data_IF_640306432331
#
_entry.id   IF_640306432331
#
_cell.length_a   1.000
_cell.length_b   1.000
_cell.length_c   1.000
_cell.angle_alpha   90.00
_cell.angle_beta   90.00
_cell.angle_gamma   90.00
#
_symmetry.space_group_name_H-M   'P 1'
#
loop_
_entity.id
_entity.type
_entity.pdbx_description
1 polymer ?
#
# COMPACT_ATOMS: atom_id res chain seq x y z
N UNK A 1 -21.11 32.29 21.76
CA UNK A 1 -21.64 31.30 22.21
C UNK A 1 -21.31 30.27 21.08
N UNK A 2 -20.14 29.55 20.76
CA UNK A 2 -19.74 29.14 19.75
C UNK A 2 -19.81 27.46 19.85
N UNK A 3 -21.16 27.19 19.92
CA UNK A 3 -21.58 25.34 19.55
C UNK A 3 -20.27 24.40 18.93
N UNK A 4 -19.60 24.02 19.83
CA UNK A 4 -18.63 23.10 19.51
C UNK A 4 -19.20 21.74 19.34
N UNK A 5 -19.94 21.33 18.16
CA UNK A 5 -20.52 19.67 17.91
C UNK A 5 -19.04 18.85 17.81
N UNK A 6 -19.69 17.94 18.39
CA UNK A 6 -18.44 17.21 18.49
C UNK A 6 -18.13 16.51 17.54
N UNK A 7 -16.97 15.86 16.80
CA UNK A 7 -16.90 15.43 15.32
C UNK A 7 -17.70 14.32 14.62
N UNK A 8 -17.70 13.48 15.66
CA UNK A 8 -19.39 12.30 15.14
C UNK A 8 -20.56 12.82 15.15
N UNK A 9 -21.10 13.89 16.07
CA UNK A 9 -22.31 14.66 15.42
C UNK A 9 -22.45 15.39 14.38
N UNK A 10 -21.35 16.47 13.75
CA UNK A 10 -21.49 17.08 12.68
C UNK A 10 -20.57 15.98 11.25
N UNK A 11 -20.15 14.98 11.52
CA UNK A 11 -20.00 13.45 10.10
C UNK A 11 -21.16 13.06 10.35
N UNK A 12 -21.92 12.58 11.64
CA UNK A 12 -23.35 12.16 11.25
C UNK A 12 -24.57 13.34 10.65
N UNK A 13 -24.50 14.58 10.39
CA UNK A 13 -25.59 15.01 9.66
C UNK A 13 -25.31 14.78 8.71
N UNK A 14 -26.97 14.57 8.49
CA UNK A 14 -27.46 13.84 7.16
C UNK A 14 -26.45 14.93 5.82
N UNK A 15 -26.42 16.38 6.19
CA UNK A 15 -25.98 16.74 4.94
C UNK A 15 -24.42 16.78 4.54
N UNK A 16 -23.62 16.13 5.67
CA UNK A 16 -22.06 16.12 5.23
C UNK A 16 -21.74 14.55 5.23
N UNK A 17 -23.03 13.69 5.22
CA UNK A 17 -22.60 12.34 4.77
C UNK A 17 -23.24 12.21 3.48
N UNK A 18 -23.97 12.25 2.82
CA UNK A 18 -24.68 12.97 2.14
C UNK A 18 -23.77 13.35 1.41
N UNK A 19 -23.19 14.68 1.11
CA UNK A 19 -21.94 15.34 0.06
C UNK A 19 -20.65 14.16 0.31
N UNK A 20 -20.46 14.04 1.58
CA UNK A 20 -19.12 13.11 1.26
C UNK A 20 -19.65 11.63 0.61
N UNK A 21 -20.56 11.04 0.45
CA UNK A 21 -21.22 9.52 -0.35
C UNK A 21 -20.93 10.06 -2.34
N UNK A 22 -20.98 11.26 -2.03
CA UNK A 22 -21.62 12.00 -3.42
C UNK A 22 -19.36 11.95 -4.02
N UNK A 23 -19.28 12.86 -3.12
CA UNK A 23 -17.46 12.98 -3.66
C UNK A 23 -16.96 11.75 -3.34
N UNK A 24 -17.34 10.54 -2.87
CA UNK A 24 -16.50 9.41 -3.04
C UNK A 24 -17.27 8.76 -4.29
N UNK A 25 -18.40 8.76 -4.31
CA UNK A 25 -19.23 7.80 -5.77
C UNK A 25 -18.62 8.50 -7.06
N UNK A 26 -18.39 10.21 -7.47
CA UNK A 26 -18.08 10.85 -8.36
C UNK A 26 -16.05 10.66 -8.90
N UNK A 27 -15.73 10.43 -7.21
CA UNK A 27 -14.01 10.17 -7.46
C UNK A 27 -13.78 8.66 -8.34
N UNK A 28 -14.70 7.93 -7.86
CA UNK A 28 -14.68 6.16 -8.21
C UNK A 28 -15.16 5.81 -9.62
N UNK A 29 -16.26 7.06 -9.80
CA UNK A 29 -16.49 7.36 -11.25
C UNK A 29 -15.39 7.53 -12.75
N UNK A 30 -14.48 8.47 -11.88
CA UNK A 30 -13.62 8.92 -12.23
C UNK A 30 -13.75 10.41 -12.55
N UNK A 31 -14.94 10.97 -12.84
CA UNK A 31 -15.31 12.58 -12.56
C UNK A 31 -14.54 13.65 -11.14
N UNK A 32 -13.79 13.82 -11.68
CA UNK A 32 -12.53 14.54 -10.74
C UNK A 32 -13.17 15.78 -10.02
N UNK A 33 -14.02 16.68 -11.00
CA UNK A 33 -14.52 17.93 -10.82
C UNK A 33 -15.56 17.95 -10.10
N UNK A 34 -16.45 17.16 -10.22
CA UNK A 34 -17.61 16.64 -8.86
C UNK A 34 -16.84 15.95 -7.46
N UNK A 35 -15.94 15.37 -7.79
CA UNK A 35 -15.19 14.74 -6.37
C UNK A 35 -14.76 16.07 -5.69
N UNK A 36 -13.89 16.78 -6.94
CA UNK A 36 -13.38 17.49 -5.90
C UNK A 36 -14.42 18.97 -4.95
N UNK A 37 -15.35 18.95 -5.63
CA UNK A 37 -16.15 20.38 -4.75
C UNK A 37 -16.94 19.73 -4.02
N UNK A 38 -17.76 18.29 -4.42
CA UNK A 38 -18.53 17.71 -2.93
C UNK A 38 -16.99 17.52 -1.95
N UNK A 39 -16.16 17.05 -2.15
CA UNK A 39 -15.25 17.00 -1.10
C UNK A 39 -14.68 18.17 -0.49
N UNK A 40 -14.75 19.61 -1.03
CA UNK A 40 -14.57 20.67 -0.44
C UNK A 40 -15.97 21.71 0.41
N UNK A 41 -16.93 21.46 -0.27
CA UNK A 41 -18.17 20.64 0.50
C UNK A 41 -18.31 20.71 1.72
N UNK A 42 -17.68 19.27 2.04
CA UNK A 42 -17.34 18.73 2.96
C UNK A 42 -16.17 19.06 4.11
N UNK A 43 -15.20 19.53 3.44
CA UNK A 43 -14.04 20.28 4.49
C UNK A 43 -14.45 21.87 4.68
N UNK A 44 -15.25 22.43 4.24
CA UNK A 44 -16.25 23.80 4.90
C UNK A 44 -16.73 23.30 5.91
N UNK A 45 -17.11 22.28 6.34
CA UNK A 45 -18.49 22.18 7.54
C UNK A 45 -17.06 21.36 8.48
N UNK A 46 -16.24 20.27 8.03
CA UNK A 46 -15.30 19.42 8.87
C UNK A 46 -13.62 19.41 8.14
N UNK A 47 -13.22 20.62 8.71
CA UNK A 47 -11.71 21.06 7.58
C UNK A 47 -11.03 19.32 7.97
N UNK A 48 -10.80 18.52 8.80
CA UNK A 48 -10.01 17.57 9.33
C UNK A 48 -10.68 15.86 8.72
N UNK A 49 -11.64 16.20 8.12
CA UNK A 49 -12.33 14.80 7.52
C UNK A 49 -11.58 14.48 6.70
N UNK A 50 -11.05 13.45 6.73
CA UNK A 50 -9.43 12.55 6.22
C UNK A 50 -10.12 12.24 4.88
N UNK A 51 -11.76 11.54 4.69
CA UNK A 51 -11.71 11.18 3.13
C UNK A 51 -11.66 12.23 2.42
N UNK A 52 -12.30 13.56 3.11
CA UNK A 52 -12.35 14.35 1.50
C UNK A 52 -11.07 15.27 1.62
N UNK A 53 -10.17 15.54 2.85
CA UNK A 53 -8.84 15.31 2.70
C UNK A 53 -7.98 14.80 1.09
N UNK A 54 -8.09 13.37 1.19
CA UNK A 54 -7.70 12.68 0.06
C UNK A 54 -8.44 12.99 -1.24
N UNK A 55 -9.51 12.99 -1.10
CA UNK A 55 -9.99 13.23 -2.52
C UNK A 55 -10.03 14.21 -3.41
N UNK A 56 -9.27 15.76 -2.61
CA UNK A 56 -8.82 17.04 -2.62
C UNK A 56 -7.24 16.82 -3.56
N UNK A 57 -6.66 15.91 -2.47
CA UNK A 57 -5.03 15.69 -2.73
C UNK A 57 -4.90 15.00 -3.83
N UNK A 58 -5.77 14.18 -4.36
CA UNK A 58 -5.67 13.07 -5.05
C UNK A 58 -5.95 14.12 -6.61
N UNK A 59 -7.17 14.59 -6.58
CA UNK A 59 -7.38 15.73 -7.82
C UNK A 59 -6.47 16.80 -7.69
N UNK A 60 -5.98 17.36 -6.83
CA UNK A 60 -4.77 18.51 -7.37
C UNK A 60 -3.86 17.82 -7.99
N UNK A 61 -3.49 16.26 -7.52
CA UNK A 61 -2.33 16.09 -8.01
C UNK A 61 -2.28 15.59 -9.26
N UNK A 62 -3.28 14.79 -9.31
CA UNK A 62 -3.30 14.63 -10.94
C UNK A 62 -4.34 15.01 -12.01
N UNK A 63 -5.15 15.55 -11.23
CA UNK A 63 -5.68 16.76 -12.67
C UNK A 63 -5.20 17.90 -12.52
N UNK A 64 -5.00 18.71 -11.53
CA UNK A 64 -3.97 20.17 -11.76
C UNK A 64 -3.03 19.95 -11.43
N UNK A 65 -2.02 19.25 -11.46
CA UNK A 65 -0.60 18.90 -11.53
C UNK A 65 -0.23 19.47 -10.14
N UNK A 66 -0.66 19.60 -9.28
CA UNK A 66 0.25 20.26 -8.23
C UNK A 66 0.76 19.14 -6.90
N UNK A 67 2.26 18.69 -7.59
CA UNK A 67 3.15 17.57 -7.67
C UNK A 67 2.99 17.66 -5.57
N UNK A 68 3.63 17.00 -4.71
CA UNK A 68 3.55 16.30 -4.01
C UNK A 68 1.72 16.67 -2.84
N UNK A 69 0.95 17.03 -3.68
CA UNK A 69 -0.67 16.79 -2.70
C UNK A 69 -0.75 16.03 -2.14
N UNK A 70 -0.43 14.55 -2.39
CA UNK A 70 -0.79 13.05 -2.01
C UNK A 70 0.18 13.37 -0.85
N UNK A 71 1.46 13.34 -1.00
CA UNK A 71 2.54 13.50 0.58
C UNK A 71 2.28 14.60 1.45
N UNK A 72 1.86 15.59 0.80
CA UNK A 72 1.03 16.43 2.25
C UNK A 72 -0.30 15.88 2.67
N UNK A 73 -1.11 14.97 1.94
CA UNK A 73 -2.17 14.37 2.80
C UNK A 73 -2.07 13.46 3.97
N UNK A 74 -1.02 12.70 3.31
CA UNK A 74 0.09 11.72 4.25
C UNK A 74 0.37 12.24 5.28
N UNK A 75 1.51 13.32 5.01
CA UNK A 75 1.86 14.08 6.67
C UNK A 75 0.62 14.52 6.74
N UNK A 76 -0.14 15.20 6.33
CA UNK A 76 -1.37 15.86 7.30
C UNK A 76 -2.13 15.06 8.63
N UNK A 77 -2.55 13.74 7.50
CA UNK A 77 -3.70 12.95 8.30
C UNK A 77 -2.54 11.87 8.95
N UNK A 78 -1.38 12.29 9.64
CA UNK A 78 -0.92 11.28 10.70
C UNK A 78 -1.59 11.93 12.39
N UNK A 79 -1.23 13.11 12.22
CA UNK A 79 -1.78 14.01 13.39
C UNK A 79 -3.56 13.94 13.97
N UNK A 80 -4.13 13.05 12.51
CA UNK A 80 -6.05 13.55 12.82
C UNK A 80 -6.17 12.11 13.39
N UNK A 81 -7.44 11.90 14.23
CA UNK A 81 -8.19 11.21 15.11
C UNK A 81 -9.06 10.62 13.45
N UNK A 82 -8.92 9.32 12.95
CA UNK A 82 -9.90 8.87 11.87
C UNK A 82 -10.86 8.66 12.58
N UNK A 83 -12.57 8.62 12.44
CA UNK A 83 -13.16 7.80 12.68
C UNK A 83 -13.23 6.87 11.96
N UNK A 84 -14.17 5.52 12.59
CA UNK A 84 -14.04 4.17 11.47
C UNK A 84 -14.52 4.48 10.34
N UNK A 85 -15.90 4.80 10.10
CA UNK A 85 -16.20 5.38 8.65
C UNK A 85 -15.00 6.26 7.55
N UNK A 86 -14.63 6.78 8.38
CA UNK A 86 -13.21 7.11 7.11
C UNK A 86 -11.89 6.45 7.34
N UNK A 87 -11.71 5.57 7.67
CA UNK A 87 -10.86 4.67 7.77
C UNK A 87 -11.12 3.81 6.58
N UNK A 88 -12.45 3.34 6.57
CA UNK A 88 -13.45 2.47 5.59
C UNK A 88 -13.71 3.07 4.09
N UNK A 89 -13.73 3.86 4.34
CA UNK A 89 -13.58 5.18 2.93
C UNK A 89 -12.32 5.41 2.04
N UNK A 90 -11.18 5.61 3.13
CA UNK A 90 -9.52 5.73 2.96
C UNK A 90 -9.34 4.27 1.37
N UNK A 91 -9.64 2.97 2.88
CA UNK A 91 -9.27 2.22 2.29
C UNK A 91 -10.02 1.41 0.54
N UNK A 92 -11.19 2.23 0.91
CA UNK A 92 -11.85 1.76 -0.70
C UNK A 92 -11.74 3.16 -2.18
N UNK A 93 -11.27 4.32 -1.65
CA UNK A 93 -10.36 4.61 -1.99
C UNK A 93 -8.98 4.94 -2.38
N UNK A 94 -8.14 4.47 -1.98
CA UNK A 94 -6.70 4.03 -1.60
C UNK A 94 -7.06 2.52 -3.51
N UNK A 95 -7.71 1.75 -2.69
CA UNK A 95 -8.03 0.27 -3.76
C UNK A 95 -8.66 0.94 -5.12
N UNK A 96 -9.62 2.42 -5.47
CA UNK A 96 -9.92 2.63 -6.27
C UNK A 96 -9.05 3.24 -7.03
N UNK A 97 -7.95 4.07 -6.57
CA UNK A 97 -7.08 4.62 -7.14
C UNK A 97 -5.51 4.09 -7.37
N UNK A 98 -5.60 2.98 -7.11
CA UNK A 98 -4.38 2.46 -6.82
C UNK A 98 -3.05 2.45 -8.11
N UNK A 99 -3.54 2.88 -9.33
CA UNK A 99 -2.93 2.79 -10.24
C UNK A 99 -1.97 4.25 -10.29
N UNK A 100 -2.50 5.06 -9.58
CA UNK A 100 -1.65 6.29 -9.45
C UNK A 100 -0.95 6.53 -8.16
N UNK A 101 -1.00 5.65 -7.12
CA UNK A 101 -1.07 5.87 -5.70
C UNK A 101 -0.09 4.77 -5.38
N UNK A 102 0.42 4.06 -6.49
CA UNK A 102 1.35 2.54 -6.28
C UNK A 102 2.69 3.35 -5.61
N UNK A 103 3.26 4.78 -5.85
CA UNK A 103 4.21 5.05 -4.87
C UNK A 103 4.52 5.47 -3.81
N UNK A 104 3.25 5.43 -3.21
CA UNK A 104 2.45 6.08 -1.68
C UNK A 104 2.41 4.39 -1.18
N UNK A 105 2.55 3.24 -1.43
CA UNK A 105 2.73 1.86 -0.70
C UNK A 105 2.51 1.92 0.61
N UNK A 106 3.36 2.29 1.24
CA UNK A 106 3.85 1.89 2.52
C UNK A 106 3.18 3.04 3.55
N UNK A 107 2.66 4.43 2.58
CA UNK A 107 2.19 5.53 3.71
C UNK A 107 0.81 5.11 3.77
N UNK A 108 0.30 4.56 2.68
CA UNK A 108 -1.64 3.88 2.38
C UNK A 108 -1.67 2.69 3.91
N UNK A 109 -0.27 1.99 3.59
CA UNK A 109 -0.47 0.94 4.68
C UNK A 109 0.07 1.29 6.06
N UNK A 110 0.92 1.69 6.63
CA UNK A 110 1.67 2.35 7.81
C UNK A 110 0.15 2.68 7.83
N UNK A 111 -0.64 3.90 7.67
CA UNK A 111 -2.28 4.85 7.78
C UNK A 111 -2.98 3.78 8.23
N UNK A 112 -3.31 2.94 7.60
CA UNK A 112 -4.24 1.84 7.95
C UNK A 112 -3.77 0.70 8.94
N UNK A 113 -2.42 0.34 8.98
CA UNK A 113 -1.97 -0.52 10.59
C UNK A 113 -2.62 0.53 11.84
N UNK A 114 -1.72 2.00 12.00
CA UNK A 114 -2.22 2.64 12.78
C UNK A 114 -3.66 2.89 13.50
N UNK A 115 -4.59 2.63 12.53
CA UNK A 115 -5.84 2.75 12.59
C UNK A 115 -6.60 1.39 13.34
N UNK A 116 -6.14 0.37 12.29
CA UNK A 116 -7.06 -0.69 12.21
C UNK A 116 -6.02 -2.13 13.67
N UNK A 117 -6.34 -1.21 14.95
CA UNK A 117 -5.63 -2.02 15.99
C UNK A 117 -6.58 -2.88 16.59
N UNK A 118 -7.47 -3.11 16.41
CA UNK A 118 -8.91 -4.24 17.00
C UNK A 118 -8.70 -5.78 16.87
N UNK A 119 -8.81 -6.84 17.28
CA UNK A 119 -9.07 -8.08 16.54
C UNK A 119 -9.96 -7.94 15.77
N UNK A 120 -10.66 -7.55 15.85
CA UNK A 120 -12.26 -7.11 14.35
C UNK A 120 -11.72 -6.82 13.20
N UNK A 121 -10.61 -5.40 13.07
CA UNK A 121 -10.31 -5.28 12.13
C UNK A 121 -9.24 -5.72 11.25
N UNK A 122 -8.43 -6.97 12.26
CA UNK A 122 -7.59 -8.06 12.05
C UNK A 122 -7.92 -8.33 9.89
N UNK A 123 -8.56 -9.03 10.00
CA UNK A 123 -9.46 -9.82 8.87
C UNK A 123 -9.46 -8.80 7.33
N UNK A 124 -9.36 -7.60 7.80
CA UNK A 124 -9.83 -6.15 6.46
C UNK A 124 -8.44 -5.45 6.33
N UNK A 125 -7.86 -5.62 7.67
CA UNK A 125 -6.69 -5.10 7.34
C UNK A 125 -5.73 -5.91 6.44
N UNK A 126 -5.76 -7.52 6.80
CA UNK A 126 -5.11 -8.48 6.14
C UNK A 126 -5.18 -8.21 4.72
N UNK A 127 -7.03 -8.64 4.34
CA UNK A 127 -7.42 -8.03 2.70
C UNK A 127 -7.09 -7.16 1.94
N UNK A 128 -6.87 -5.70 3.06
CA UNK A 128 -6.42 -4.70 1.99
C UNK A 128 -5.00 -4.65 1.41
N UNK A 129 -3.99 -5.25 2.88
CA UNK A 129 -2.82 -4.87 2.02
C UNK A 129 -2.53 -6.50 1.05
N UNK A 130 -3.37 -7.77 1.63
CA UNK A 130 -2.93 -8.48 -0.17
C UNK A 130 -4.19 -8.01 -1.12
N UNK A 131 -4.62 -7.09 -0.95
CA UNK A 131 -5.65 -6.55 -2.35
C UNK A 131 -3.82 -5.47 -2.67
N UNK A 132 -3.42 -4.46 -2.31
CA UNK A 132 -2.56 -3.40 -2.60
C UNK A 132 -1.62 -3.83 -2.55
N UNK A 133 -0.61 -4.50 -1.95
CA UNK A 133 0.95 -4.94 -1.85
C UNK A 133 1.27 -5.01 -3.11
N UNK A 134 0.33 -6.56 -3.35
CA UNK A 134 1.07 -7.23 -4.25
C UNK A 134 0.52 -6.76 -5.72
N UNK A 135 -0.31 -5.48 -6.27
CA UNK A 135 -0.73 -4.26 -7.40
C UNK A 135 0.84 -3.78 -7.32
N UNK A 136 1.14 -3.18 -6.20
CA UNK A 136 2.58 -2.85 -6.31
C UNK A 136 3.63 -3.44 -6.49
N UNK A 137 3.95 -5.03 -6.28
CA UNK A 137 5.15 -5.37 -6.42
C UNK A 137 5.20 -5.71 -7.31
N UNK A 138 4.27 -6.11 -8.39
CA UNK A 138 3.99 -6.23 -9.83
C UNK A 138 4.37 -4.82 -10.95
N UNK A 139 4.52 -3.87 -10.16
CA UNK A 139 4.88 -2.60 -10.93
C UNK A 139 5.98 -2.22 -10.42
N UNK A 140 6.54 -2.56 -9.57
CA UNK A 140 8.14 -2.13 -9.00
C UNK A 140 8.82 -1.67 -10.32
N UNK A 141 9.42 -0.39 -10.12
CA UNK A 141 10.46 -0.37 -11.34
C UNK A 141 11.97 -0.81 -11.50
N UNK A 142 12.57 -1.72 -9.89
CA UNK A 142 13.59 -2.03 -9.62
C UNK A 142 13.49 -2.69 -8.64
N UNK A 143 14.90 -3.40 -8.46
CA UNK A 143 14.99 -4.07 -7.51
C UNK A 143 15.15 -3.00 -6.00
N UNK A 144 15.77 -2.17 -6.39
CA UNK A 144 16.08 -1.32 -5.03
C UNK A 144 14.67 -0.59 -4.63
N UNK A 145 13.27 -0.74 -5.20
CA UNK A 145 12.14 -1.03 -4.44
C UNK A 145 12.14 -1.64 -3.24
N UNK A 146 12.62 -2.86 -3.02
CA UNK A 146 12.61 -3.53 -1.55
C UNK A 146 13.76 -3.11 -0.94
N UNK A 147 13.51 -1.89 -0.69
CA UNK A 147 14.97 -0.99 0.24
C UNK A 147 14.36 -1.64 1.68
N UNK A 148 15.45 -0.83 2.92
CA UNK A 148 15.46 -1.63 3.76
C UNK A 148 14.28 -1.56 4.36
N UNK A 149 13.82 -0.21 4.37
CA UNK A 149 12.63 0.07 5.40
C UNK A 149 11.30 -0.15 5.02
N UNK A 150 11.61 -0.70 3.64
CA UNK A 150 10.42 -1.57 3.29
C UNK A 150 9.81 -3.07 3.39
N UNK A 151 11.27 -3.74 3.25
CA UNK A 151 11.07 -5.01 3.99
C UNK A 151 11.74 -5.35 5.11
N UNK A 152 11.89 -4.19 5.98
CA UNK A 152 11.26 -4.13 7.81
C UNK A 152 9.97 -3.97 8.28
N UNK A 153 9.14 -3.17 6.76
CA UNK A 153 7.76 -3.26 7.55
C UNK A 153 7.26 -4.28 6.64
N UNK A 154 7.40 -5.28 5.54
CA UNK A 154 7.03 -6.26 5.13
C UNK A 154 7.21 -7.55 5.99
N UNK A 155 8.47 -7.17 6.65
CA UNK A 155 8.20 -8.49 7.96
C UNK A 155 7.61 -8.03 8.97
N UNK A 156 7.48 -6.89 9.56
CA UNK A 156 6.52 -6.70 10.68
C UNK A 156 4.96 -6.88 10.18
N UNK A 157 4.97 -6.86 9.17
CA UNK A 157 3.48 -7.05 8.70
C UNK A 157 3.17 -8.75 8.76
N UNK A 158 4.57 -9.47 7.89
CA UNK A 158 4.26 -11.29 7.99
C UNK A 158 4.50 -11.63 9.35
N UNK A 159 4.70 -11.23 10.37
CA UNK A 159 5.10 -11.52 11.42
C UNK A 159 3.63 -11.79 12.16
N UNK A 160 2.69 -10.51 11.83
CA UNK A 160 1.70 -10.34 12.48
C UNK A 160 0.39 -10.73 11.72
N UNK A 161 -0.03 -10.42 10.74
CA UNK A 161 -0.88 -10.84 9.63
C UNK A 161 -0.77 -11.71 8.36
N UNK A 162 -1.64 -12.20 8.01
CA UNK A 162 -2.19 -13.38 7.36
C UNK A 162 -2.05 -12.81 5.47
N UNK A 163 -0.47 -12.49 5.22
CA UNK A 163 -0.90 -12.08 3.89
C UNK A 163 -0.32 -12.90 3.02
N UNK A 164 -0.49 -14.15 2.41
CA UNK A 164 0.00 -15.17 1.61
C UNK A 164 0.14 -14.03 0.63
N UNK A 165 -0.91 -13.66 -0.33
CA UNK A 165 -0.53 -13.15 -1.47
C UNK A 165 0.20 -12.03 -2.07
N UNK A 166 0.32 -11.56 -0.82
CA UNK A 166 2.03 -10.16 -0.86
C UNK A 166 3.59 -10.91 -0.81
N UNK A 167 3.09 -12.11 0.35
CA UNK A 167 4.21 -13.20 0.09
C UNK A 167 4.51 -13.54 -1.51
N UNK A 168 3.76 -13.90 -1.78
CA UNK A 168 3.66 -14.51 -3.24
C UNK A 168 4.20 -13.81 -4.12
N UNK A 169 3.65 -12.37 -4.58
CA UNK A 169 3.94 -11.37 -5.26
C UNK A 169 5.21 -11.32 -4.68
N UNK A 170 6.40 -10.91 -3.69
CA UNK A 170 7.61 -10.70 -3.51
C UNK A 170 8.24 -12.23 -3.51
N UNK A 171 7.97 -13.21 -3.49
CA UNK A 171 8.71 -14.32 -4.36
C UNK A 171 8.36 -14.92 -5.56
N UNK A 172 7.60 -14.39 -6.41
CA UNK A 172 7.37 -13.95 -7.73
C UNK A 172 8.09 -13.07 -8.51
N UNK A 173 8.36 -11.80 -7.42
CA UNK A 173 9.03 -10.82 -8.40
C UNK A 173 10.63 -10.88 -8.02
N UNK A 174 11.09 -12.22 -7.90
CA UNK A 174 12.51 -13.22 -7.87
C UNK A 174 12.97 -13.11 -9.36
N UNK A 175 11.63 -13.41 -9.84
CA UNK A 175 11.97 -13.97 -11.50
C UNK A 175 11.31 -12.93 -12.44
N UNK A 176 10.57 -11.70 -11.81
CA UNK A 176 9.67 -11.14 -12.68
C UNK A 176 10.00 -9.47 -12.92
N UNK A 177 11.03 -9.52 -11.89
CA UNK A 177 11.18 -7.74 -11.71
C UNK A 177 11.96 -7.31 -12.65
N UNK A 178 12.26 -6.32 -12.96
CA UNK A 178 12.92 -5.41 -14.47
C UNK A 178 14.36 -6.09 -14.33
N UNK A 179 15.14 -5.82 -12.85
CA UNK A 179 16.21 -6.17 -12.79
C UNK A 179 16.39 -7.39 -12.72
N UNK A 180 15.58 -8.41 -12.98
CA UNK A 180 15.85 -9.71 -12.16
C UNK A 180 17.18 -10.33 -13.15
N UNK A 181 18.32 -10.99 -13.48
CA UNK A 181 19.00 -11.49 -14.09
C UNK A 181 17.78 -12.77 -14.94
N UNK A 182 16.59 -13.10 -14.03
CA UNK A 182 15.91 -13.86 -15.03
C UNK A 182 15.10 -12.86 -16.85
N UNK A 183 15.01 -11.99 -16.11
CA UNK A 183 14.41 -10.83 -17.29
C UNK A 183 15.21 -10.41 -17.85
N UNK A 184 16.39 -9.68 -17.60
CA UNK A 184 17.34 -9.56 -18.49
C UNK A 184 18.45 -10.26 -19.31
N UNK A 185 18.30 -11.66 -18.85
CA UNK A 185 18.98 -12.56 -19.53
C UNK A 185 20.42 -12.04 -18.67
N UNK A 186 20.77 -11.49 -17.39
CA UNK A 186 21.63 -11.09 -17.21
C UNK A 186 23.10 -11.70 -16.19
N UNK A 187 22.58 -13.67 -16.08
CA UNK A 187 23.29 -14.27 -15.10
C UNK A 187 24.77 -13.83 -15.52
N UNK A 188 25.49 -13.89 -16.25
CA UNK A 188 26.70 -13.65 -16.65
C UNK A 188 27.46 -12.61 -16.14
N UNK A 189 26.47 -11.34 -15.70
CA UNK A 189 27.06 -10.00 -15.01
C UNK A 189 27.04 -10.62 -13.79
N UNK A 190 28.16 -11.00 -13.44
CA UNK A 190 28.28 -11.35 -11.78
C UNK A 190 28.03 -10.30 -10.36
N UNK A 191 28.64 -8.93 -10.72
CA UNK A 191 28.06 -7.78 -10.12
C UNK A 191 26.60 -7.97 -10.33
N UNK A 192 25.94 -7.38 -10.93
CA UNK A 192 24.60 -7.15 -10.86
C UNK A 192 23.51 -8.56 -10.36
N UNK A 193 23.87 -9.41 -10.77
CA UNK A 193 23.69 -10.80 -10.08
C UNK A 193 23.55 -11.07 -8.71
N UNK A 194 24.97 -10.52 -8.51
CA UNK A 194 25.17 -10.62 -6.77
C UNK A 194 24.51 -9.31 -5.96
N UNK A 195 24.17 -8.09 -6.61
CA UNK A 195 23.68 -7.19 -6.08
C UNK A 195 21.92 -7.61 -5.71
N UNK A 196 21.41 -8.25 -6.81
CA UNK A 196 20.09 -8.26 -7.21
C UNK A 196 19.72 -9.63 -5.92
N UNK A 197 20.47 -10.43 -5.97
CA UNK A 197 20.65 -11.55 -4.64
C UNK A 197 20.92 -11.18 -3.75
N UNK A 198 21.61 -10.04 -3.22
CA UNK A 198 21.99 -9.32 -1.65
C UNK A 198 20.71 -8.85 -1.47
N UNK A 199 20.56 -7.47 -2.17
CA UNK A 199 19.25 -6.72 -2.05
C UNK A 199 17.64 -7.20 -2.22
N UNK A 200 17.48 -7.87 -3.46
CA UNK A 200 15.90 -8.54 -3.46
C UNK A 200 15.54 -10.07 -3.20
N UNK A 201 16.59 -11.05 -3.80
CA UNK A 201 16.26 -12.65 -3.12
C UNK A 201 16.56 -12.84 -1.43
N UNK A 202 17.75 -11.92 -1.40
CA UNK A 202 17.60 -12.38 0.39
C UNK A 202 16.76 -11.41 1.21
N UNK A 203 16.45 -10.35 0.93
CA UNK A 203 15.28 -9.28 1.46
C UNK A 203 13.88 -10.07 1.26
N UNK A 204 13.48 -11.03 0.45
CA UNK A 204 12.00 -12.00 -0.10
C UNK A 204 11.93 -12.59 1.17
N UNK A 205 13.76 -13.35 0.98
CA UNK A 205 14.08 -14.62 2.29
C UNK A 205 13.28 -14.08 4.06
N UNK A 206 14.19 -12.90 3.85
CA UNK A 206 13.38 -12.31 5.36
C UNK A 206 12.54 -12.30 5.96
N UNK A 207 11.59 -11.54 4.71
CA UNK A 207 10.06 -11.54 4.92
C UNK A 207 8.82 -12.97 5.06
N UNK A 208 9.60 -13.59 4.15
CA UNK A 208 9.05 -15.28 4.31
C UNK A 208 9.48 -16.06 5.38
N UNK A 209 10.22 -15.79 5.85
CA UNK A 209 11.06 -16.77 7.49
C UNK A 209 10.17 -15.43 9.02
N UNK A 210 9.78 -14.52 8.80
CA UNK A 210 8.93 -13.38 9.38
C UNK A 210 7.67 -14.28 9.73
N UNK A 211 7.30 -14.53 8.44
CA UNK A 211 5.74 -15.09 8.45
C UNK A 211 5.48 -15.79 9.74
N UNK A 212 3.80 -15.37 10.41
CA UNK A 212 3.50 -15.82 11.33
C UNK A 212 3.54 -17.84 10.96
N UNK A 213 3.98 -18.88 12.04
CA UNK A 213 3.68 -19.92 11.94
C UNK A 213 2.37 -20.53 11.12
N UNK A 214 1.97 -21.00 10.36
CA UNK A 214 0.86 -21.20 9.55
C UNK A 214 1.34 -22.61 8.39
N UNK A 215 -0.04 -23.19 7.90
CA UNK A 215 0.01 -23.94 6.78
C UNK A 215 0.81 -23.48 5.37
N UNK A 216 1.10 -21.88 5.34
CA UNK A 216 0.91 -20.94 4.39
C UNK A 216 2.84 -21.10 4.57
N UNK A 217 3.21 -20.69 5.77
CA UNK A 217 4.68 -20.81 5.81
C UNK A 217 6.06 -21.73 5.20
N UNK A 218 5.60 -22.69 5.72
CA UNK A 218 5.67 -24.05 5.72
C UNK A 218 6.29 -24.62 4.08
N UNK A 219 4.90 -23.52 3.00
CA UNK A 219 5.13 -23.57 1.56
C UNK A 219 6.07 -22.83 1.14
N UNK A 220 5.57 -21.68 1.97
CA UNK A 220 6.42 -20.36 1.08
C UNK A 220 7.94 -20.67 1.69
N UNK A 221 8.33 -21.38 2.89
CA UNK A 221 9.84 -21.46 2.52
C UNK A 221 10.53 -22.28 2.19
N UNK A 222 9.70 -23.69 1.36
CA UNK A 222 9.98 -24.67 0.48
C UNK A 222 10.06 -23.96 -0.83
N UNK A 223 9.46 -23.35 -1.08
CA UNK A 223 9.05 -22.61 -2.27
C UNK A 223 10.50 -21.28 -2.25
N UNK A 224 10.69 -20.37 -1.72
CA UNK A 224 11.78 -20.13 -1.52
C UNK A 224 13.27 -20.77 -1.62
N UNK A 225 13.07 -21.36 -0.61
CA UNK A 225 14.48 -22.28 -0.44
C UNK A 225 15.18 -23.26 -2.46
N UNK A 226 14.01 -23.30 -2.91
CA UNK A 226 13.65 -23.84 -4.07
C UNK A 226 14.26 -22.88 -5.30
N UNK A 227 13.78 -21.32 -5.04
CA UNK A 227 14.06 -20.53 -6.00
C UNK A 227 15.26 -19.94 -5.85
N UNK A 228 16.13 -19.91 -4.48
CA UNK A 228 17.53 -19.73 -4.25
C UNK A 228 18.08 -20.43 -4.89
N UNK A 229 17.91 -22.26 -4.00
CA UNK A 229 18.56 -23.05 -4.87
C UNK A 229 18.87 -22.59 -6.51
N UNK A 230 17.48 -22.95 -7.11
CA UNK A 230 17.94 -22.49 -8.97
C UNK A 230 18.34 -21.42 -8.97
N UNK A 231 18.12 -19.96 -8.38
CA UNK A 231 18.79 -18.71 -8.75
C UNK A 231 20.44 -19.19 -8.48
N UNK A 232 21.19 -19.58 -7.50
CA UNK A 232 22.54 -19.81 -7.38
C UNK A 232 23.02 -20.77 -8.52
N UNK A 233 22.38 -22.06 -8.83
CA UNK A 233 22.89 -22.89 -9.76
C UNK A 233 22.70 -22.18 -11.53
N UNK A 234 22.03 -21.46 -11.82
CA UNK A 234 21.88 -20.31 -12.40
C UNK A 234 22.98 -19.40 -13.04
N UNK A 235 23.10 -18.48 -11.60
CA UNK A 235 24.20 -17.60 -11.54
C UNK A 235 26.01 -18.47 -11.82
N UNK A 236 25.96 -19.67 -11.45
CA UNK A 236 27.25 -20.32 -11.17
C UNK A 236 27.70 -21.20 -12.45
N UNK A 237 26.41 -21.34 -13.56
CA UNK A 237 26.13 -21.92 -14.74
C UNK A 237 27.11 -21.50 -16.14
N UNK A 238 26.99 -20.19 -15.64
CA UNK A 238 27.64 -18.45 -16.95
C UNK A 238 28.96 -18.11 -16.23
N UNK A 239 29.27 -18.19 -14.59
CA UNK A 239 30.18 -17.86 -14.15
C UNK A 239 31.66 -18.67 -14.73
#
# INVERSE_FOLDING_TARGET
REEYYSRAQLGATGKVSFVKDNAIRFFKEGNRVNARKFASDVLNIMLDNATALFIIAYCDEYGEMRSGSISDFFRKVQDIPLEYNEVRELIDLFEASLYNMRDYEEDMVVLMIKNMQSEQDRKDLENFIDTVSPYCIAHYPSEDFLSEERCGLYCDIASNCNIPKTCYALLKGIRTNPDSPYVTHGFYLKAKTGYFRQHYVQSVGKVIQAMKESAFKTKFLAGYRQMVNQFDKDAQAVS
#
